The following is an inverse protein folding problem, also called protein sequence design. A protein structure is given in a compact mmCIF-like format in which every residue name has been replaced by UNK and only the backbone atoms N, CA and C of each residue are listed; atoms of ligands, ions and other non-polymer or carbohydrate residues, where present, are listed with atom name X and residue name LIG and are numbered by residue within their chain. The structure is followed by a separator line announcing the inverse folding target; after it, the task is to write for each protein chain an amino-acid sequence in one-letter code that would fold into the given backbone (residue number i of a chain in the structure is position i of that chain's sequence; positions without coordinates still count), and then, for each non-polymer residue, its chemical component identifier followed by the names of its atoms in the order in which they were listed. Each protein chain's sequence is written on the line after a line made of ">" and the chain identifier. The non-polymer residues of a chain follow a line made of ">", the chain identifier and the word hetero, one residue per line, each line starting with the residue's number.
data_IF_241710046267
#
_entry.id   IF_241710046267
#
_cell.length_a   1.000
_cell.length_b   1.000
_cell.length_c   1.000
_cell.angle_alpha   90.00
_cell.angle_beta   90.00
_cell.angle_gamma   90.00
#
_symmetry.space_group_name_H-M   'P 1'
#
loop_
_entity.id
_entity.type
_entity.pdbx_description
1 polymer ?
#
# COMPACT_ATOMS: atom_id res chain seq x y z
N UNK A 1 2.69 2.88 1.00
CA UNK A 1 3.77 2.55 1.83
C UNK A 1 5.04 2.28 0.32
N UNK A 2 5.84 3.06 0.21
CA UNK A 2 7.13 2.20 -0.33
C UNK A 2 7.65 0.97 -0.27
N UNK A 3 7.86 0.49 -1.42
CA UNK A 3 9.03 -1.14 -1.26
C UNK A 3 9.71 -1.22 -0.06
N UNK A 4 10.80 -0.13 -0.18
CA UNK A 4 11.90 -0.25 1.07
C UNK A 4 11.14 0.34 2.33
N UNK A 5 9.95 0.80 2.75
CA UNK A 5 9.14 1.58 3.83
C UNK A 5 8.75 -0.10 4.49
N UNK A 6 8.32 -0.64 3.52
CA UNK A 6 7.34 -1.53 3.83
C UNK A 6 8.76 -2.94 4.37
N UNK A 7 9.69 -3.29 4.06
CA UNK A 7 11.04 -4.16 4.08
C UNK A 7 11.57 -3.45 5.39
N UNK A 8 12.03 -2.33 5.73
CA UNK A 8 12.72 -1.55 7.14
C UNK A 8 11.28 -1.46 8.18
N UNK A 9 9.69 -2.33 7.87
CA UNK A 9 8.92 -1.87 8.79
C UNK A 9 9.08 -2.59 10.44
N UNK A 10 9.02 -1.49 11.64
CA UNK A 10 9.18 -2.28 12.72
C UNK A 10 7.99 -2.49 13.21
N UNK A 11 7.86 -3.10 14.31
CA UNK A 11 6.66 -3.56 15.27
C UNK A 11 6.80 -2.38 16.46
N UNK A 12 7.83 -1.92 16.73
CA UNK A 12 7.93 -0.31 17.50
C UNK A 12 7.58 0.71 16.97
N UNK A 13 7.12 0.69 16.05
CA UNK A 13 6.91 1.34 15.24
C UNK A 13 5.18 1.23 14.58
N UNK A 14 4.37 0.41 14.93
CA UNK A 14 2.78 -0.26 14.70
C UNK A 14 2.30 0.52 16.03
N UNK A 15 1.51 1.09 15.86
CA UNK A 15 0.31 1.25 16.80
C UNK A 15 -0.81 0.23 16.08
N UNK A 16 -1.07 -0.64 16.96
CA UNK A 16 -2.36 -1.38 16.36
C UNK A 16 -3.93 -0.88 16.57
N UNK A 17 -4.00 -0.09 17.58
CA UNK A 17 -4.99 0.31 18.53
C UNK A 17 -5.65 1.57 17.84
N UNK A 18 -4.50 2.36 17.86
CA UNK A 18 -4.79 3.47 16.86
C UNK A 18 -4.77 3.34 15.34
N UNK A 19 -3.99 1.94 15.03
CA UNK A 19 -4.40 1.62 13.77
C UNK A 19 -3.20 2.80 12.46
N UNK A 20 -1.86 3.00 13.29
CA UNK A 20 -1.01 3.95 12.46
C UNK A 20 0.40 3.05 12.74
N UNK A 21 0.75 3.06 11.61
CA UNK A 21 2.67 2.75 11.25
C UNK A 21 3.25 4.30 11.43
N UNK A 22 4.22 4.59 11.80
CA UNK A 22 4.88 5.67 12.30
C UNK A 22 6.00 5.25 11.13
N UNK A 23 6.88 6.37 10.16
CA UNK A 23 8.10 5.66 9.17
C UNK A 23 8.68 6.84 10.14
N UNK A 24 9.82 6.52 10.74
CA UNK A 24 11.01 7.75 11.11
C UNK A 24 12.02 8.09 10.40
N UNK A 25 12.48 7.72 9.06
CA UNK A 25 13.06 8.55 8.38
C UNK A 25 12.98 7.34 6.88
N UNK A 26 12.19 8.07 5.88
CA UNK A 26 12.44 7.44 4.53
C UNK A 26 13.40 8.29 3.58
N UNK A 27 14.69 7.22 3.21
CA UNK A 27 15.98 7.37 2.67
C UNK A 27 15.86 9.27 1.43
N UNK A 28 14.75 9.71 1.60
CA UNK A 28 13.97 10.56 0.98
C UNK A 28 13.06 11.08 0.87
N UNK A 29 12.91 11.82 2.48
CA UNK A 29 11.50 12.67 3.10
C UNK A 29 10.98 12.47 4.50
N UNK A 30 11.10 13.35 5.53
CA UNK A 30 10.25 13.80 6.39
C UNK A 30 9.61 12.38 7.12
N UNK A 31 9.35 12.40 8.82
CA UNK A 31 8.92 11.05 9.13
C UNK A 31 7.53 11.22 8.82
N UNK A 32 6.54 10.47 8.66
CA UNK A 32 5.01 10.78 8.29
C UNK A 32 4.39 9.39 8.96
N UNK A 33 3.09 9.78 9.75
CA UNK A 33 2.11 8.66 10.00
C UNK A 33 1.56 8.03 8.97
N UNK A 34 1.57 6.42 8.33
CA UNK A 34 0.30 6.19 7.39
C UNK A 34 -0.73 5.31 8.61
N UNK A 35 -1.82 5.73 8.17
CA UNK A 35 -3.33 5.09 8.48
C UNK A 35 -3.39 3.91 7.93
N UNK A 36 -3.54 2.76 9.00
CA UNK A 36 -3.63 1.55 8.42
C UNK A 36 -5.17 1.25 8.71
N UNK A 37 -5.62 0.21 6.98
CA UNK A 37 -6.95 -0.17 7.32
C UNK A 37 -6.92 -1.35 8.41
N UNK A 38 -8.76 -1.90 8.74
CA UNK A 38 -8.94 -2.89 9.81
C UNK A 38 -8.17 -3.97 8.77
N UNK A 39 -8.42 -4.10 7.61
CA UNK A 39 -8.01 -5.96 6.95
C UNK A 39 -6.36 -5.62 7.46
N UNK A 40 -5.66 -4.60 6.86
CA UNK A 40 -4.13 -4.41 7.25
C UNK A 40 -4.01 -4.63 8.90
N UNK A 41 -4.94 -4.16 9.80
CA UNK A 41 -4.93 -4.27 11.47
C UNK A 41 -4.91 -5.95 11.58
N UNK A 42 -5.67 -6.53 11.12
CA UNK A 42 -5.85 -7.92 11.19
C UNK A 42 -4.94 -9.01 11.04
N UNK A 43 -4.40 -8.68 9.40
CA UNK A 43 -2.96 -9.32 8.96
C UNK A 43 -1.81 -9.20 10.02
N UNK A 44 -1.42 -7.55 10.39
CA UNK A 44 -0.48 -7.55 11.26
C UNK A 44 -0.87 -8.01 12.55
N UNK A 45 -1.67 -7.93 13.55
CA UNK A 45 -1.97 -8.98 15.05
C UNK A 45 -2.08 -10.35 14.64
N UNK A 46 -2.56 -10.96 13.44
CA UNK A 46 -1.61 -12.45 13.03
C UNK A 46 -0.22 -12.72 12.61
N UNK A 47 0.58 -11.41 12.28
CA UNK A 47 1.85 -12.45 12.46
C UNK A 47 2.26 -11.89 13.18
N UNK A 48 1.89 -10.71 14.17
CA UNK A 48 2.29 -10.38 15.50
C UNK A 48 2.27 -11.48 16.57
N UNK A 49 1.13 -12.29 16.88
CA UNK A 49 0.95 -13.37 17.36
C UNK A 49 1.67 -14.78 16.45
N UNK A 50 1.97 -14.69 15.66
CA UNK A 50 3.32 -15.94 15.38
C UNK A 50 5.09 -15.33 14.67
N UNK A 51 5.09 -14.00 15.61
CA UNK A 51 6.48 -13.18 15.17
C UNK A 51 6.82 -13.97 16.43
N UNK A 52 8.59 -14.47 16.09
CA UNK A 52 9.34 -14.55 17.59
C UNK A 52 9.37 -12.97 18.30
N UNK A 53 9.70 -13.76 19.92
CA UNK A 53 9.31 -12.79 20.68
C UNK A 53 10.59 -11.52 20.89
N UNK A 54 11.31 -11.68 20.01
CA UNK A 54 12.67 -10.70 19.99
C UNK A 54 12.93 -10.35 18.26
N UNK A 55 11.41 -10.27 17.59
CA UNK A 55 11.56 -9.99 16.04
C UNK A 55 11.31 -8.30 16.01
N UNK A 56 12.02 -7.43 16.16
CA UNK A 56 11.69 -6.13 15.85
C UNK A 56 11.31 -5.77 14.11
N UNK A 57 12.03 -6.48 13.48
CA UNK A 57 11.17 -5.90 11.97
C UNK A 57 9.61 -7.15 12.04
N UNK A 58 8.69 -6.81 11.14
CA UNK A 58 7.37 -7.08 11.10
C UNK A 58 7.71 -7.77 10.02
N UNK A 59 8.65 -7.46 8.60
CA UNK A 59 9.09 -8.56 7.13
C UNK A 59 10.25 -8.65 7.53
N UNK A 60 10.95 -10.21 7.75
CA UNK A 60 11.89 -10.79 8.04
C UNK A 60 12.55 -10.98 6.39
N UNK A 61 12.88 -9.64 5.61
CA UNK A 61 13.08 -9.74 4.21
C UNK A 61 13.41 -8.57 3.41
N UNK A 62 14.41 -8.77 2.33
CA UNK A 62 15.12 -7.46 1.76
C UNK A 62 13.88 -7.01 0.29
N UNK A 63 14.06 -5.94 0.80
CA UNK A 63 13.46 -5.04 -0.20
C UNK A 63 12.75 -6.04 -1.69
N UNK A 64 14.49 -5.78 -1.84
CA UNK A 64 14.32 -6.56 -3.73
C UNK A 64 13.82 -8.16 -3.64
N UNK A 65 13.81 -8.95 -2.46
CA UNK A 65 12.88 -10.37 -1.83
C UNK A 65 11.28 -10.17 -2.15
N UNK A 66 10.51 -9.45 -1.49
CA UNK A 66 9.68 -8.61 -2.05
C UNK A 66 8.93 -8.38 -3.33
N UNK A 67 9.86 -7.99 -4.53
CA UNK A 67 9.33 -8.38 -5.89
C UNK A 67 9.20 -9.48 -6.68
N UNK A 68 10.67 -10.07 -6.26
CA UNK A 68 10.56 -10.93 -7.13
C UNK A 68 9.51 -11.87 -6.48
N UNK A 69 9.02 -12.28 -4.78
CA UNK A 69 8.01 -12.29 -4.09
C UNK A 69 7.06 -12.30 -5.19
N UNK A 70 6.61 -11.24 -4.86
CA UNK A 70 5.64 -10.73 -5.83
C UNK A 70 5.38 -11.02 -7.63
N UNK A 71 6.37 -11.05 -8.11
CA UNK A 71 6.62 -11.00 -9.55
C UNK A 71 6.05 -13.00 -9.90
N UNK A 72 6.76 -13.83 -8.91
CA UNK A 72 6.19 -15.33 -8.68
C UNK A 72 4.71 -15.78 -8.35
N UNK A 73 3.77 -14.57 -7.28
CA UNK A 73 2.79 -14.43 -7.08
C UNK A 73 1.81 -14.10 -8.15
N UNK A 74 2.07 -13.16 -8.48
CA UNK A 74 1.67 -12.66 -10.07
C UNK A 74 1.63 -13.84 -10.92
N UNK A 75 3.25 -14.12 -11.23
CA UNK A 75 2.97 -15.68 -12.37
C UNK A 75 2.23 -16.70 -11.84
N UNK A 76 2.30 -17.35 -10.85
CA UNK A 76 0.92 -18.43 -10.44
C UNK A 76 -0.65 -17.58 -10.77
N UNK A 77 -0.44 -16.29 -10.37
CA UNK A 77 -2.46 -16.01 -10.29
C UNK A 77 -2.50 -16.29 -11.91
N UNK A 78 -1.50 -15.85 -12.97
CA UNK A 78 -1.86 -15.66 -14.19
C UNK A 78 -1.97 -17.45 -14.91
N UNK A 79 -1.14 -17.98 -14.62
CA UNK A 79 -1.01 -19.78 -14.93
C UNK A 79 -2.07 -20.34 -14.43
N UNK A 80 -2.80 -19.68 -12.92
CA UNK A 80 -3.90 -20.05 -12.45
C UNK A 80 -5.31 -20.00 -13.28
N UNK A 81 -5.55 -18.54 -13.44
CA UNK A 81 -6.39 -17.93 -14.22
C UNK A 81 -6.16 -18.34 -15.52
N UNK A 82 -5.64 -18.67 -16.34
CA UNK A 82 -5.67 -19.36 -17.57
C UNK A 82 -5.95 -20.39 -17.98
N UNK A 83 -5.92 -21.35 -16.95
CA UNK A 83 -6.40 -22.92 -16.60
C UNK A 83 -7.41 -23.00 -16.17
N UNK A 84 -8.06 -21.38 -15.86
CA UNK A 84 -9.49 -21.89 -15.09
C UNK A 84 -10.82 -21.21 -15.53
N UNK A 85 -10.62 -20.42 -16.75
CA UNK A 85 -11.49 -19.17 -17.90
C UNK A 85 -10.84 -19.21 -19.25
N UNK A 86 -11.80 -20.06 -20.16
CA UNK A 86 -11.15 -20.55 -21.48
C UNK A 86 -11.17 -19.18 -22.39
N UNK A 87 -11.91 -18.26 -21.60
CA UNK A 87 -11.97 -16.61 -22.43
C UNK A 87 -10.46 -16.31 -21.44
N UNK A 88 -9.56 -15.78 -22.23
CA UNK A 88 -8.28 -15.75 -21.73
C UNK A 88 -8.08 -14.62 -21.81
N UNK A 89 -8.28 -13.44 -20.91
CA UNK A 89 -7.90 -11.79 -21.55
C UNK A 89 -6.22 -11.82 -21.17
N UNK A 90 -5.52 -11.37 -22.25
CA UNK A 90 -3.82 -11.64 -22.49
C UNK A 90 -3.51 -10.43 -21.86
N UNK A 91 -4.48 -9.61 -21.40
CA UNK A 91 -3.89 -8.25 -20.72
C UNK A 91 -4.06 -8.52 -19.13
N UNK A 92 -4.85 -9.29 -18.66
CA UNK A 92 -4.58 -9.80 -17.17
C UNK A 92 -3.79 -9.83 -16.55
N UNK A 93 -2.92 -9.63 -15.74
CA UNK A 93 -1.83 -9.52 -14.55
C UNK A 93 -0.96 -10.16 -15.47
N UNK A 94 -1.10 -8.90 -16.68
CA UNK A 94 0.13 -8.72 -17.56
C UNK A 94 1.31 -7.38 -16.68
N UNK A 95 2.21 -7.77 -16.90
CA UNK A 95 3.39 -6.18 -16.50
C UNK A 95 3.31 -6.17 -15.22
N UNK A 96 2.53 -6.36 -14.43
CA UNK A 96 1.69 -5.87 -12.67
C UNK A 96 3.04 -6.43 -12.08
N UNK A 97 3.64 -4.50 -11.60
CA UNK A 97 4.67 -4.74 -10.63
C UNK A 97 4.30 -4.63 -9.72
N UNK A 98 5.20 -4.69 -8.56
CA UNK A 98 4.83 -4.47 -6.92
C UNK A 98 4.65 -2.86 -6.65
N UNK A 99 5.41 -1.98 -7.45
CA UNK A 99 5.09 -0.27 -7.32
C UNK A 99 3.52 -0.05 -7.26
N UNK A 100 2.83 -0.64 -8.55
CA UNK A 100 1.70 -0.61 -8.86
C UNK A 100 0.46 -0.89 -7.77
N UNK A 101 0.64 -1.61 -7.27
CA UNK A 101 -0.39 -1.79 -5.78
C UNK A 101 0.04 -0.29 -5.35
N UNK A 102 0.80 0.48 -4.70
CA UNK A 102 0.75 1.70 -4.13
C UNK A 102 0.28 2.59 -5.31
N UNK A 103 0.18 2.84 -6.61
CA UNK A 103 -0.22 3.32 -7.56
C UNK A 103 -2.10 3.40 -7.29
N UNK A 104 -2.72 2.15 -7.38
CA UNK A 104 -3.83 1.10 -6.94
C UNK A 104 -4.43 2.18 -5.59
N UNK A 105 -3.69 1.87 -4.84
CA UNK A 105 -3.84 2.54 -3.00
C UNK A 105 -3.95 3.92 -2.94
N UNK A 106 -3.12 4.64 -3.68
CA UNK A 106 -3.36 5.85 -4.02
C UNK A 106 -4.26 6.21 -4.56
N UNK A 107 -4.82 5.67 -5.81
CA UNK A 107 -6.30 5.98 -7.05
C UNK A 107 -7.65 5.85 -6.08
N UNK A 108 -7.63 4.49 -5.24
CA UNK A 108 -8.50 4.38 -3.89
C UNK A 108 -8.64 5.25 -2.77
N UNK A 109 -7.34 5.78 -2.64
CA UNK A 109 -7.57 6.91 -1.08
C UNK A 109 -8.17 8.23 -1.72
N UNK A 110 -7.84 8.34 -3.35
CA UNK A 110 -8.08 9.60 -3.87
C UNK A 110 -9.75 10.31 -3.98
N UNK A 111 -10.80 9.07 -3.72
CA UNK A 111 -12.07 8.98 -3.64
C UNK A 111 -12.85 9.12 -2.45
N UNK A 112 -11.27 8.83 -1.33
CA UNK A 112 -12.23 9.27 0.11
C UNK A 112 -11.23 9.99 1.22
N UNK A 113 -10.38 10.55 0.55
CA UNK A 113 -9.11 11.78 0.97
C UNK A 113 -9.21 13.35 -0.09
N UNK A 114 -9.64 14.31 0.48
CA UNK A 114 -9.07 15.50 0.23
C UNK A 114 -7.48 15.50 -0.08
N UNK A 115 -7.03 16.30 -1.66
CA UNK A 115 -5.73 16.26 -1.69
C UNK A 115 -4.45 16.49 -0.86
N UNK A 116 -4.53 17.60 0.28
CA UNK A 116 -4.13 17.60 1.09
C UNK A 116 -3.55 16.43 2.17
N UNK A 117 -4.58 16.01 2.70
CA UNK A 117 -4.80 15.04 3.74
C UNK A 117 -4.31 13.35 2.45
N UNK A 118 -4.45 13.25 1.38
CA UNK A 118 -3.61 12.41 0.29
C UNK A 118 -2.61 12.13 0.58
N UNK A 119 -1.89 13.76 0.39
CA UNK A 119 -0.37 14.09 0.31
C UNK A 119 0.15 13.76 1.72
N UNK A 120 -0.02 13.52 2.65
CA UNK A 120 0.10 13.22 3.87
C UNK A 120 0.87 12.06 4.76
N UNK A 121 -0.68 11.23 3.64
CA UNK A 121 -0.72 10.20 3.68
C UNK A 121 0.10 8.85 3.06
N UNK A 122 -0.07 9.89 1.95
CA UNK A 122 1.20 9.16 0.35
C UNK A 122 2.74 9.33 0.84
N UNK A 123 2.88 10.35 1.52
CA UNK A 123 4.30 11.30 1.64
C UNK A 123 4.66 11.42 0.38
N UNK A 124 4.02 12.28 -0.61
CA UNK A 124 4.32 12.79 -1.94
C UNK A 124 4.85 14.49 -1.27
N UNK A 125 6.27 14.95 -2.01
CA UNK A 125 6.53 16.00 -1.59
C UNK A 125 5.94 17.30 -2.06
N UNK A 126 5.24 16.89 -3.71
CA UNK A 126 4.84 17.72 -4.42
C UNK A 126 3.30 17.34 -4.61
N UNK A 127 2.20 18.33 -4.20
CA UNK A 127 1.10 17.78 -4.56
C UNK A 127 0.38 17.31 -6.26
N UNK A 128 1.43 18.12 -6.93
CA UNK A 128 0.93 17.76 -8.33
C UNK A 128 1.26 16.47 -8.56
N UNK A 129 2.15 15.85 -7.88
CA UNK A 129 2.40 14.52 -8.28
C UNK A 129 1.30 13.48 -8.39
N UNK A 130 0.31 13.88 -7.14
CA UNK A 130 -0.77 13.49 -6.98
C UNK A 130 -1.94 13.79 -8.03
N UNK A 131 -2.23 14.96 -8.58
CA UNK A 131 -3.21 15.44 -9.58
C UNK A 131 -3.51 13.95 -10.04
N UNK A 132 -2.54 13.21 -10.68
CA UNK A 132 -2.94 12.25 -12.00
C UNK A 132 -4.19 11.08 -11.43
N UNK A 133 -4.33 10.63 -9.53
CA UNK A 133 -5.11 10.62 -8.94
C UNK A 133 -6.27 10.76 -8.20
N UNK A 134 -6.68 12.45 -8.55
CA UNK A 134 -7.32 13.08 -7.48
C UNK A 134 -8.27 13.55 -8.82
N UNK A 135 -9.16 12.92 -8.93
CA UNK A 135 -10.45 12.96 -9.91
C UNK A 135 -11.86 13.74 -9.54
N UNK A 136 -12.07 14.68 -8.58
CA UNK A 136 -13.30 14.37 -7.59
C UNK A 136 -14.36 14.89 -8.79
N UNK A 137 -15.64 14.08 -8.21
CA UNK A 137 -16.77 14.27 -9.38
C UNK A 137 -17.27 15.72 -8.91
N UNK A 138 -17.99 16.20 -9.85
CA UNK A 138 -18.87 17.81 -9.52
C UNK A 138 -19.69 17.03 -8.59
N UNK A 139 -20.11 15.84 -8.27
CA UNK A 139 -21.43 15.22 -8.08
C UNK A 139 -21.31 15.51 -6.53
N UNK A 140 -19.87 15.06 -5.78
CA UNK A 140 -19.26 14.85 -4.70
C UNK A 140 -19.04 16.28 -4.23
N UNK A 141 -18.69 17.29 -5.08
CA UNK A 141 -18.22 18.52 -4.28
C UNK A 141 -19.40 19.10 -4.07
N UNK A 142 -20.47 19.19 -4.43
CA UNK A 142 -21.88 19.78 -4.50
C UNK A 142 -22.16 19.20 -2.90
N UNK A 143 -22.60 17.78 -3.08
CA UNK A 143 -22.44 17.69 -1.91
C UNK A 143 -22.20 18.33 -0.55
N UNK A 144 -20.72 18.83 -0.51
CA UNK A 144 -19.99 19.00 0.38
C UNK A 144 -20.31 20.99 0.40
N UNK A 145 -21.02 21.53 -0.38
CA UNK A 145 -21.28 22.95 -0.37
C UNK A 145 -22.36 23.00 0.39
N UNK A 146 -23.41 22.01 1.65
CA UNK A 146 -24.52 22.27 1.80
C UNK A 146 -24.01 23.23 3.36
#
# INVERSE_FOLDING_TARGET
>A
MRRSEIAELRWRFIDLDRRVAHLPDTKNGNARDVPLSTKAITILSSLKEHSKPAADKVFDMRADAITRAFDRAVKRARERYEKTNSLCDESFLKDLRFHDLRHEATSRLAEIFPMHELTKITGHKDPRMLMRYYHPKAEDLALKLK
#
